data_IF_184769897334
#
_entry.id   IF_184769897334
#
_cell.length_a   1.000
_cell.length_b   1.000
_cell.length_c   1.000
_cell.angle_alpha   90.00
_cell.angle_beta   90.00
_cell.angle_gamma   90.00
#
_symmetry.space_group_name_H-M   'P 1'
#
loop_
_entity.id
_entity.type
_entity.pdbx_description
1 polymer ?
#
# COMPACT_ATOMS: atom_id res chain seq x y z
N UNK A 1 10.06 10.51 -14.81
CA UNK A 1 8.45 10.42 -14.54
C UNK A 1 7.81 10.64 -12.90
N UNK A 2 8.45 9.74 -12.15
CA UNK A 2 7.96 9.92 -10.48
C UNK A 2 8.12 11.44 -10.13
N UNK A 3 9.69 11.92 -10.23
CA UNK A 3 10.37 13.20 -9.84
C UNK A 3 8.96 14.61 -10.39
N UNK A 4 9.10 14.63 -12.04
CA UNK A 4 7.59 15.25 -12.57
C UNK A 4 6.48 15.28 -12.16
N UNK A 5 5.95 14.45 -11.51
CA UNK A 5 4.71 14.11 -11.05
C UNK A 5 4.35 14.70 -9.97
N UNK A 6 5.11 14.00 -8.99
CA UNK A 6 5.60 14.61 -7.18
C UNK A 6 5.89 16.15 -6.96
N UNK A 7 6.40 16.63 -8.10
CA UNK A 7 6.99 18.23 -7.69
C UNK A 7 5.70 19.26 -8.36
N UNK A 8 4.92 18.57 -8.65
CA UNK A 8 3.37 19.36 -9.28
C UNK A 8 2.33 18.67 -7.96
N UNK A 9 2.15 18.40 -6.95
CA UNK A 9 1.40 17.89 -6.16
C UNK A 9 0.93 18.89 -4.83
N UNK A 10 -0.20 19.90 -4.73
CA UNK A 10 -0.32 20.52 -3.67
C UNK A 10 0.71 20.48 -1.87
N UNK A 11 0.47 21.15 -1.60
CA UNK A 11 1.18 21.18 -0.36
C UNK A 11 0.22 20.05 0.59
N UNK A 12 -0.77 19.90 0.90
CA UNK A 12 -1.99 19.72 1.12
C UNK A 12 -2.12 18.06 1.33
N UNK A 13 -1.37 17.79 0.27
CA UNK A 13 -1.65 16.15 -0.04
C UNK A 13 -0.04 15.39 -0.21
N UNK A 14 0.85 16.40 0.10
CA UNK A 14 1.92 15.38 0.62
C UNK A 14 2.25 14.51 1.91
N UNK A 15 1.00 14.26 2.91
CA UNK A 15 0.80 13.41 3.79
C UNK A 15 -0.43 12.28 2.85
N UNK A 16 -1.01 12.50 2.11
CA UNK A 16 -1.94 11.27 1.74
C UNK A 16 -1.00 11.10 0.51
N UNK A 17 -0.14 11.56 -0.20
CA UNK A 17 0.60 11.08 -0.91
C UNK A 17 1.87 10.26 -0.58
N UNK A 18 2.40 10.23 0.59
CA UNK A 18 2.90 9.18 1.33
C UNK A 18 2.58 8.14 1.97
N UNK A 19 1.24 8.22 2.49
CA UNK A 19 0.37 7.31 2.38
C UNK A 19 0.29 6.24 1.08
N UNK A 20 -0.30 6.61 0.00
CA UNK A 20 -0.32 6.14 -1.90
C UNK A 20 0.45 5.66 -1.75
N UNK A 21 1.96 6.26 -1.54
CA UNK A 21 3.24 5.43 -2.13
C UNK A 21 3.63 4.63 -1.32
N UNK A 22 3.29 4.04 -0.20
CA UNK A 22 3.25 3.27 0.72
C UNK A 22 2.47 2.05 0.48
N UNK A 23 1.01 2.42 -0.20
CA UNK A 23 -0.37 1.60 -0.65
C UNK A 23 0.57 0.89 -1.75
N UNK A 24 1.45 1.76 -2.63
CA UNK A 24 1.56 1.15 -3.88
C UNK A 24 3.30 0.11 -3.90
N UNK A 25 3.85 0.67 -2.48
CA UNK A 25 4.63 -0.26 -2.53
C UNK A 25 4.68 -1.63 -1.91
N UNK A 26 3.13 -2.30 -2.16
CA UNK A 26 2.52 -3.14 -1.46
C UNK A 26 2.51 -3.96 -2.95
N UNK A 27 2.96 -3.74 -4.27
CA UNK A 27 3.32 -4.67 -5.08
C UNK A 27 3.97 -5.92 -4.95
N UNK A 28 4.52 -5.67 -3.78
CA UNK A 28 5.97 -7.16 -3.06
C UNK A 28 4.75 -7.85 -2.99
N UNK A 29 3.42 -7.97 -2.96
CA UNK A 29 2.44 -9.15 -2.46
C UNK A 29 2.78 -9.78 -3.98
N UNK A 30 3.06 -9.78 -5.29
CA UNK A 30 3.08 -10.31 -5.94
C UNK A 30 4.31 -11.21 -5.79
N UNK A 31 5.71 -10.68 -5.70
CA UNK A 31 7.00 -11.61 -5.49
C UNK A 31 6.59 -12.41 -4.16
N UNK A 32 5.95 -11.56 -3.31
CA UNK A 32 5.81 -12.81 -1.61
C UNK A 32 4.81 -14.48 -2.47
N UNK A 33 3.57 -14.00 -3.04
CA UNK A 33 2.88 -14.88 -3.74
C UNK A 33 3.88 -16.10 -4.53
N UNK A 34 4.58 -15.59 -5.68
CA UNK A 34 5.83 -16.23 -6.12
C UNK A 34 6.53 -16.74 -5.41
N UNK A 35 7.08 -16.34 -4.37
CA UNK A 35 8.17 -16.76 -3.33
C UNK A 35 7.15 -18.15 -2.63
N UNK A 36 6.14 -17.87 -2.64
CA UNK A 36 4.93 -18.72 -2.04
C UNK A 36 4.95 -20.08 -2.40
N UNK A 37 4.85 -20.02 -3.84
CA UNK A 37 4.84 -20.96 -4.88
C UNK A 37 6.04 -21.97 -5.12
N UNK A 38 7.12 -21.50 -4.80
CA UNK A 38 8.40 -22.68 -5.51
C UNK A 38 9.16 -22.59 -4.09
N UNK A 39 8.12 -23.28 -3.19
CA UNK A 39 8.71 -24.07 -1.87
C UNK A 39 9.22 -25.36 -1.42
N UNK A 40 10.67 -25.68 -1.54
CA UNK A 40 11.13 -27.21 -1.29
C UNK A 40 11.46 -27.16 -0.07
N UNK A 41 11.89 -26.66 1.04
CA UNK A 41 12.02 -26.61 2.35
C UNK A 41 10.81 -26.30 3.36
N UNK A 42 10.46 -26.72 4.21
CA UNK A 42 9.81 -26.20 5.52
C UNK A 42 10.26 -24.94 5.78
N UNK A 43 11.61 -24.39 5.60
CA UNK A 43 11.84 -23.24 6.48
C UNK A 43 11.30 -21.84 5.61
N UNK A 44 11.44 -22.62 4.06
CA UNK A 44 11.05 -21.45 3.08
C UNK A 44 9.61 -21.99 2.95
N UNK A 45 8.67 -22.79 3.45
CA UNK A 45 7.39 -22.35 3.44
C UNK A 45 6.76 -21.30 4.49
N UNK A 46 7.47 -21.62 5.40
CA UNK A 46 7.09 -21.11 6.67
C UNK A 46 7.25 -19.10 6.09
N UNK A 47 8.32 -19.15 5.78
CA UNK A 47 9.02 -17.73 5.33
C UNK A 47 8.07 -16.96 4.42
N UNK A 48 7.67 -17.83 3.50
CA UNK A 48 6.54 -17.77 1.95
C UNK A 48 5.66 -16.88 2.95
N UNK A 49 5.20 -18.03 3.80
CA UNK A 49 3.24 -17.76 4.57
C UNK A 49 3.72 -16.48 4.95
N UNK A 50 4.71 -16.00 5.74
CA UNK A 50 4.93 -14.60 6.29
C UNK A 50 5.08 -13.60 5.93
N UNK A 51 5.86 -14.25 4.54
CA UNK A 51 5.92 -12.95 3.23
C UNK A 51 4.62 -12.39 2.57
N UNK A 52 3.82 -13.32 2.56
CA UNK A 52 2.29 -13.14 1.86
C UNK A 52 1.62 -12.46 3.04
N UNK A 53 1.45 -12.62 4.63
CA UNK A 53 1.16 -12.13 5.34
C UNK A 53 1.52 -10.47 5.34
N UNK A 54 2.41 -10.02 5.75
CA UNK A 54 3.18 -8.95 5.69
C UNK A 54 3.37 -7.80 4.49
N UNK A 55 3.43 -9.16 3.33
CA UNK A 55 3.12 -7.82 2.11
C UNK A 55 1.30 -7.41 1.97
N UNK A 56 0.57 -8.68 2.64
CA UNK A 56 -0.89 -7.81 2.40
C UNK A 56 -1.11 -7.08 3.38
N UNK A 57 -0.73 -7.28 4.72
CA UNK A 57 -0.46 -6.19 5.65
C UNK A 57 -0.41 -4.85 4.92
N UNK A 58 1.00 -4.67 4.39
CA UNK A 58 1.13 -3.12 3.89
C UNK A 58 0.37 -2.95 2.94
N UNK A 59 -0.38 -3.78 1.76
CA UNK A 59 -1.01 -3.25 0.82
C UNK A 59 -2.56 -3.11 1.31
N UNK A 60 -2.86 -4.01 2.45
CA UNK A 60 -4.51 -3.38 2.71
C UNK A 60 -4.43 -1.83 3.63
N UNK A 61 -3.14 -1.80 4.64
CA UNK A 61 -3.04 -1.14 5.39
C UNK A 61 -2.84 0.54 4.86
N UNK A 62 -1.81 0.10 3.94
CA UNK A 62 -1.87 1.59 2.85
C UNK A 62 -3.02 1.80 2.08
N UNK A 63 -3.79 0.85 1.64
CA UNK A 63 -5.21 1.31 0.91
C UNK A 63 -6.30 1.80 1.75
N UNK A 64 -6.05 1.39 2.81
CA UNK A 64 -7.22 1.79 3.67
C UNK A 64 -7.08 3.16 4.99
N UNK A 65 -5.59 3.73 5.11
CA UNK A 65 -5.26 4.87 5.30
C UNK A 65 -5.52 5.78 4.40
N UNK A 66 -5.08 5.54 3.04
CA UNK A 66 -5.03 6.91 1.82
C UNK A 66 -6.07 7.21 1.86
N UNK A 67 -7.03 5.60 1.95
CA UNK A 67 -8.68 6.12 2.01
C UNK A 67 -9.38 7.49 2.98
N UNK A 68 -8.84 6.97 4.32
CA UNK A 68 -9.49 7.49 5.39
C UNK A 68 -8.74 9.13 5.00
N UNK A 69 -7.51 9.50 4.39
CA UNK A 69 -6.66 10.60 4.65
C UNK A 69 -7.85 11.08 3.47
N UNK A 70 -8.00 10.37 2.17
CA UNK A 70 -8.68 10.97 1.34
C UNK A 70 -9.83 11.58 1.30
N UNK A 71 -10.23 10.86 2.28
CA UNK A 71 -12.15 10.94 2.78
C UNK A 71 -12.00 11.87 3.03
N UNK A 72 -11.15 13.24 4.08
CA UNK A 72 -10.84 14.51 4.84
C UNK A 72 -11.25 15.73 3.54
N UNK A 73 -10.59 15.25 2.68
CA UNK A 73 -10.80 16.24 1.12
C UNK A 73 -12.53 15.82 0.74
N UNK A 74 -13.12 15.19 0.88
CA UNK A 74 -14.62 15.21 0.32
C UNK A 74 -15.40 16.64 1.72
N UNK A 75 -16.19 17.45 0.87
CA UNK A 75 -17.13 18.53 1.34
C UNK A 75 -17.80 17.26 1.95
N UNK A 76 -18.24 17.35 3.88
CA UNK A 76 -19.54 16.54 4.24
C UNK A 76 -20.92 17.23 3.58
N UNK A 77 -21.15 16.37 3.43
CA UNK A 77 -22.65 16.24 2.58
C UNK A 77 -23.22 16.80 4.06
N UNK A 78 -23.95 18.20 3.41
CA UNK A 78 -24.65 19.45 4.58
C UNK A 78 -25.50 18.16 4.51
N UNK A 79 -26.42 18.09 6.36
CA UNK A 79 -27.76 16.94 6.73
C UNK A 79 -28.74 17.44 5.56
N UNK A 80 -29.57 16.83 4.88
CA UNK A 80 -30.82 17.00 4.51
C UNK A 80 -31.63 17.08 5.69
#
# INVERSE_FOLDING_TARGET
MGFEIITKIPPILHTPLMSGSNAISGITLIGALYAAGIQESNITKILGLLSVIFATINVVGGFLVTHRMLGMFKKKDAPK
#
